data_IF_904646867211
#
_entry.id   IF_904646867211
#
_cell.length_a   1.000
_cell.length_b   1.000
_cell.length_c   1.000
_cell.angle_alpha   90.00
_cell.angle_beta   90.00
_cell.angle_gamma   90.00
#
_symmetry.space_group_name_H-M   'P 1'
#
loop_
_entity.id
_entity.type
_entity.pdbx_description
1 polymer ?
#
# COMPACT_ATOMS: atom_id res chain seq x y z
N UNK A 1 39.88 25.69 -12.39
CA UNK A 1 40.30 24.80 -10.88
C UNK A 1 38.33 24.23 -11.36
N UNK A 2 37.75 22.80 -11.36
CA UNK A 2 36.81 22.00 -11.33
C UNK A 2 36.53 21.60 -10.13
N UNK A 3 35.12 21.94 -9.40
CA UNK A 3 34.83 21.16 -8.04
C UNK A 3 34.42 20.05 -8.86
N UNK A 4 34.53 18.62 -8.24
CA UNK A 4 34.34 17.43 -8.57
C UNK A 4 33.21 17.42 -7.68
N UNK A 5 32.40 16.84 -7.99
CA UNK A 5 30.82 16.78 -7.50
C UNK A 5 30.90 15.49 -6.90
N UNK A 6 30.86 15.32 -5.86
CA UNK A 6 31.08 14.10 -5.00
C UNK A 6 29.37 13.00 -5.54
N UNK A 7 29.89 11.77 -6.31
CA UNK A 7 28.67 11.21 -7.12
C UNK A 7 28.66 9.84 -5.71
N UNK A 8 27.17 11.00 -5.34
CA UNK A 8 26.32 10.40 -4.09
C UNK A 8 25.78 9.16 -4.74
N UNK A 9 26.19 8.19 -4.64
CA UNK A 9 25.48 6.85 -5.44
C UNK A 9 23.87 6.60 -4.49
N UNK A 10 23.27 6.55 -5.09
CA UNK A 10 21.80 6.08 -4.34
C UNK A 10 22.12 4.36 -3.69
N UNK A 11 22.00 4.40 -2.83
CA UNK A 11 21.94 3.03 -2.55
C UNK A 11 20.22 2.56 -2.00
N UNK A 12 19.96 1.71 -2.92
CA UNK A 12 18.82 0.93 -2.60
C UNK A 12 18.29 -0.13 -2.09
N UNK A 13 18.19 -0.14 -0.95
CA UNK A 13 17.83 -1.24 0.23
C UNK A 13 16.29 -1.63 0.33
N UNK A 14 16.25 -3.09 0.84
CA UNK A 14 14.84 -3.47 1.07
C UNK A 14 14.55 -2.84 2.64
N UNK A 15 13.15 -2.46 2.33
CA UNK A 15 12.82 -1.61 3.08
C UNK A 15 11.48 -2.18 3.87
N UNK A 16 10.58 -2.24 5.34
CA UNK A 16 9.73 -2.70 5.40
C UNK A 16 8.61 -1.85 5.77
N UNK A 17 7.48 -1.77 4.50
CA UNK A 17 6.57 -0.38 4.58
C UNK A 17 5.00 -0.49 5.39
N UNK A 18 4.80 0.18 6.14
CA UNK A 18 3.37 0.04 6.91
C UNK A 18 2.54 1.09 6.88
N UNK A 19 1.34 0.96 6.47
CA UNK A 19 0.30 1.40 5.98
C UNK A 19 -0.92 1.59 7.02
N UNK A 20 -1.11 2.56 8.04
CA UNK A 20 -2.18 2.67 8.68
C UNK A 20 -3.17 4.00 8.13
N UNK A 21 -4.06 4.24 9.04
CA UNK A 21 -4.90 5.35 8.36
C UNK A 21 -4.82 6.29 9.54
N UNK A 22 -4.41 7.45 9.08
CA UNK A 22 -4.28 8.64 10.28
C UNK A 22 -5.85 9.36 10.36
N UNK A 23 -6.46 9.34 9.45
CA UNK A 23 -7.83 10.31 10.10
C UNK A 23 -9.05 9.41 8.82
N UNK A 24 -10.18 8.81 9.49
CA UNK A 24 -10.76 8.29 8.85
C UNK A 24 -11.84 8.70 8.33
N UNK A 25 -12.39 8.93 6.94
CA UNK A 25 -13.29 9.77 5.93
C UNK A 25 -14.87 9.40 6.70
N UNK A 26 -15.44 10.43 6.32
CA UNK A 26 -17.05 10.02 6.82
C UNK A 26 -17.66 8.91 5.81
N UNK A 27 -16.72 8.73 4.69
CA UNK A 27 -17.08 7.85 3.74
C UNK A 27 -16.17 6.96 3.12
N UNK A 28 -16.25 5.73 3.03
CA UNK A 28 -14.80 4.59 3.20
C UNK A 28 -15.69 3.88 1.95
N UNK A 29 -14.41 3.82 0.79
CA UNK A 29 -14.89 3.14 -0.30
C UNK A 29 -13.35 1.90 -0.15
N UNK A 30 -13.53 0.89 -0.29
CA UNK A 30 -13.07 -0.47 -0.17
C UNK A 30 -12.94 -1.06 -1.58
N UNK A 31 -11.40 -0.49 -2.03
CA UNK A 31 -11.65 -1.41 -3.37
C UNK A 31 -10.70 -2.69 -3.07
N UNK A 32 -11.26 -3.32 -3.52
CA UNK A 32 -11.03 -4.87 -4.03
C UNK A 32 -10.32 -4.97 -4.94
N UNK A 33 -8.79 -5.40 -5.15
CA UNK A 33 -7.77 -5.37 -5.76
C UNK A 33 -7.40 -7.00 -6.29
N UNK A 34 -8.64 -6.97 -7.27
CA UNK A 34 -8.98 -8.35 -8.03
C UNK A 34 -8.02 -8.56 -8.78
N UNK A 35 -8.12 -7.72 -9.84
CA UNK A 35 -6.90 -7.63 -11.41
C UNK A 35 -5.55 -7.82 -11.17
N UNK A 36 -4.70 -8.42 -11.29
CA UNK A 36 -3.64 -9.00 -11.17
C UNK A 36 -2.33 -9.32 -12.25
N UNK A 37 -1.36 -8.37 -12.59
CA UNK A 37 -0.59 -8.95 -14.27
C UNK A 37 0.26 -9.82 -13.85
N UNK A 38 0.28 -10.66 -13.99
CA UNK A 38 1.80 -11.88 -14.06
C UNK A 38 2.54 -11.64 -15.01
N UNK A 39 3.70 -12.00 -15.56
CA UNK A 39 4.66 -11.62 -16.30
C UNK A 39 3.91 -12.23 -17.91
N UNK A 40 3.16 -12.50 -18.24
CA UNK A 40 2.67 -13.34 -19.54
C UNK A 40 1.32 -12.58 -19.39
N UNK A 41 0.09 -12.71 -18.50
CA UNK A 41 -0.98 -12.34 -18.25
C UNK A 41 -1.54 -11.52 -17.20
N UNK A 42 -3.37 -11.70 -17.59
CA UNK A 42 -3.78 -10.65 -16.51
C UNK A 42 -4.90 -11.83 -16.75
N UNK A 43 -5.08 -11.46 -14.61
CA UNK A 43 -6.47 -12.68 -13.79
C UNK A 43 -6.72 -12.06 -13.34
N UNK A 44 -7.87 -12.63 -13.06
CA UNK A 44 -9.04 -12.26 -11.87
C UNK A 44 -8.93 -13.06 -11.10
N UNK A 45 -8.75 -12.32 -9.57
CA UNK A 45 -8.49 -13.24 -8.52
C UNK A 45 -10.67 -13.46 -8.29
N UNK A 46 -10.74 -14.55 -8.20
CA UNK A 46 -12.28 -15.19 -7.82
C UNK A 46 -12.62 -15.59 -6.51
N UNK A 47 -11.16 -15.51 -5.66
CA UNK A 47 -12.05 -15.63 -3.71
C UNK A 47 -12.86 -14.98 -3.65
N UNK A 48 -13.67 -15.76 -2.70
CA UNK A 48 -14.62 -14.95 -1.76
C UNK A 48 -13.83 -14.31 -0.81
N UNK A 49 -14.43 -12.65 -0.90
CA UNK A 49 -14.04 -11.80 0.66
C UNK A 49 -15.40 -11.89 1.36
N UNK A 50 -15.26 -12.63 2.84
CA UNK A 50 -16.22 -12.20 3.48
C UNK A 50 -16.01 -10.79 4.12
N UNK A 51 -16.73 -10.34 4.29
CA UNK A 51 -16.93 -8.71 4.94
C UNK A 51 -18.09 -8.63 5.88
N UNK A 52 -17.78 -7.65 7.58
CA UNK A 52 -19.03 -7.46 8.08
C UNK A 52 -19.66 -6.60 7.44
N UNK A 53 -20.91 -7.06 7.87
CA UNK A 53 -22.57 -5.51 7.95
C UNK A 53 -21.50 -3.80 8.76
N UNK A 54 -20.88 -4.35 10.06
CA UNK A 54 -20.20 -3.31 10.87
C UNK A 54 -18.67 -3.62 10.93
N UNK A 55 -17.67 -2.57 10.42
CA UNK A 55 -16.08 -2.60 10.06
C UNK A 55 -15.90 -1.64 11.22
N UNK A 56 -15.08 -2.19 12.03
CA UNK A 56 -14.21 -1.34 12.92
C UNK A 56 -13.04 -0.89 13.01
N UNK A 57 -12.61 0.22 12.27
CA UNK A 57 -11.45 0.31 12.05
C UNK A 57 -10.30 0.93 12.84
N UNK A 58 -10.92 1.04 14.07
CA UNK A 58 -9.79 1.25 15.36
C UNK A 58 -8.40 0.31 15.25
N UNK A 59 -8.43 -0.69 14.99
CA UNK A 59 -7.19 -1.39 15.01
C UNK A 59 -6.02 -1.11 14.01
N UNK A 60 -6.62 -0.69 12.64
CA UNK A 60 -6.05 -0.16 12.14
C UNK A 60 -5.70 1.54 11.55
N UNK A 61 -6.09 2.37 12.85
CA UNK A 61 -5.64 3.82 13.05
C UNK A 61 -4.46 4.33 13.37
N UNK A 62 -3.95 5.11 13.25
CA UNK A 62 -2.66 5.59 13.86
C UNK A 62 -3.61 5.54 14.87
N UNK A 63 -2.07 5.62 16.09
CA UNK A 63 -2.27 5.64 17.72
C UNK A 63 -1.83 7.61 17.74
N UNK A 64 -3.17 8.02 17.99
CA UNK A 64 -2.63 9.63 18.21
C UNK A 64 -1.63 9.85 19.20
#
# INVERSE_FOLDING_TARGET
>A
MKKIKQNCKMVCTPSTKQYLISRVPAVLILHLKRFQAQRVDFRKVTRHVSFPILLDLAPICKKS
#
